data_IF_410559014235
#
_entry.id   IF_410559014235
#
_cell.length_a   1.000
_cell.length_b   1.000
_cell.length_c   1.000
_cell.angle_alpha   90.00
_cell.angle_beta   90.00
_cell.angle_gamma   90.00
#
_symmetry.space_group_name_H-M   'P 1'
#
loop_
_entity.id
_entity.type
_entity.pdbx_description
1 polymer ?
#
# COMPACT_ATOMS: atom_id res chain seq x y z
N UNK A 1 56.62 9.24 -11.34
CA UNK A 1 57.42 7.70 -11.75
C UNK A 1 56.04 7.01 -11.08
N UNK A 2 55.09 6.48 -11.19
CA UNK A 2 54.44 5.20 -10.45
C UNK A 2 54.95 3.83 -10.72
N UNK A 3 55.82 3.40 -9.99
CA UNK A 3 56.41 1.86 -10.32
C UNK A 3 54.95 0.98 -10.79
N UNK A 4 55.53 0.35 -11.79
CA UNK A 4 54.30 -0.78 -12.26
C UNK A 4 53.89 -1.75 -11.11
N UNK A 5 54.29 -2.28 -10.11
CA UNK A 5 54.05 -2.72 -9.06
C UNK A 5 52.99 -2.41 -8.37
N UNK A 6 53.00 -0.92 -7.91
CA UNK A 6 52.18 -0.44 -7.58
C UNK A 6 50.71 0.01 -8.10
N UNK A 7 50.11 0.19 -9.26
CA UNK A 7 49.49 -0.10 -10.28
C UNK A 7 48.62 -1.05 -10.24
N UNK A 8 49.74 -2.35 -10.51
CA UNK A 8 48.64 -3.88 -10.46
C UNK A 8 48.38 -4.02 -8.79
N UNK A 9 48.62 -3.73 -8.03
CA UNK A 9 48.21 -4.17 -6.29
C UNK A 9 46.93 -3.24 -6.61
N UNK A 10 46.98 -2.12 -6.43
CA UNK A 10 45.72 -0.87 -6.89
C UNK A 10 44.55 -1.89 -7.66
N UNK A 11 44.80 -2.14 -8.85
CA UNK A 11 43.95 -2.58 -10.04
C UNK A 11 43.12 -4.13 -9.19
N UNK A 12 44.25 -5.10 -8.68
CA UNK A 12 43.71 -6.22 -7.82
C UNK A 12 43.01 -6.04 -6.64
N UNK A 13 43.15 -5.12 -5.72
CA UNK A 13 42.60 -4.81 -4.63
C UNK A 13 41.01 -3.85 -5.22
N UNK A 14 40.89 -3.72 -6.11
CA UNK A 14 40.08 -2.53 -6.49
C UNK A 14 38.70 -3.97 -7.19
N UNK A 15 39.34 -4.70 -7.87
CA UNK A 15 38.96 -6.04 -8.83
C UNK A 15 37.84 -6.99 -7.32
N UNK A 16 38.64 -7.41 -6.18
CA UNK A 16 38.45 -8.31 -5.06
C UNK A 16 37.20 -7.29 -4.52
N UNK A 17 37.31 -5.86 -3.99
CA UNK A 17 35.93 -5.31 -3.42
C UNK A 17 34.89 -5.00 -3.95
N UNK A 18 34.96 -5.05 -5.72
CA UNK A 18 33.45 -5.42 -6.55
C UNK A 18 33.22 -7.04 -6.11
N UNK A 19 33.40 -7.79 -5.99
CA UNK A 19 32.80 -9.27 -6.02
C UNK A 19 32.81 -9.92 -4.86
N UNK A 20 32.70 -8.55 -3.85
CA UNK A 20 31.65 -9.14 -2.61
C UNK A 20 30.68 -7.63 -2.19
N UNK A 21 30.16 -7.58 -3.42
CA UNK A 21 28.62 -7.20 -3.57
C UNK A 21 27.84 -8.50 -3.23
N UNK A 22 26.95 -8.06 -2.53
CA UNK A 22 25.96 -8.85 -1.99
C UNK A 22 25.01 -9.11 -3.13
N UNK A 23 25.13 -10.07 -3.46
CA UNK A 23 23.78 -10.47 -4.59
C UNK A 23 23.15 -10.36 -3.84
N UNK A 24 22.04 -8.72 -3.72
CA UNK A 24 20.78 -8.85 -3.29
C UNK A 24 19.47 -9.17 -3.91
N UNK A 25 19.75 -11.04 -4.03
CA UNK A 25 18.37 -11.42 -4.67
C UNK A 25 17.83 -11.77 -3.45
N UNK A 26 17.17 -10.71 -3.24
CA UNK A 26 15.78 -9.88 -2.37
C UNK A 26 14.84 -10.90 -3.14
N UNK A 27 14.78 -12.19 -2.43
CA UNK A 27 13.36 -12.73 -2.83
C UNK A 27 12.38 -10.71 -2.28
N UNK A 28 11.42 -10.73 -3.15
CA UNK A 28 10.72 -9.84 -2.69
C UNK A 28 9.71 -10.81 -1.69
N UNK A 29 9.68 -10.76 -0.44
CA UNK A 29 9.31 -11.11 0.45
C UNK A 29 7.95 -10.50 0.39
N UNK A 30 6.71 -11.21 -0.20
CA UNK A 30 5.62 -10.47 0.09
C UNK A 30 5.46 -10.88 1.38
N UNK A 31 5.02 -9.79 2.34
CA UNK A 31 4.55 -9.89 3.87
C UNK A 31 3.33 -10.58 3.33
N UNK A 32 3.00 -11.80 3.77
CA UNK A 32 1.99 -12.83 3.81
C UNK A 32 0.91 -11.75 4.45
N UNK A 33 -0.24 -11.60 4.00
CA UNK A 33 -1.56 -11.33 4.84
C UNK A 33 -1.77 -11.60 5.92
N UNK A 34 -2.03 -11.16 6.99
CA UNK A 34 -2.05 -11.49 8.37
C UNK A 34 -3.97 -11.31 8.71
N UNK A 35 -4.12 -12.63 9.13
CA UNK A 35 -5.60 -12.30 9.71
C UNK A 35 -5.56 -11.14 10.66
N UNK A 36 -6.17 -10.37 10.55
CA UNK A 36 -7.00 -9.18 11.74
C UNK A 36 -8.38 -9.79 11.88
N UNK A 37 -8.50 -10.18 13.10
CA UNK A 37 -9.89 -10.84 13.79
C UNK A 37 -10.15 -11.64 14.86
N UNK A 38 -11.21 -12.04 15.84
CA UNK A 38 -11.04 -12.58 16.78
C UNK A 38 -10.64 -14.13 16.09
N UNK A 39 -10.58 -14.80 17.20
CA UNK A 39 -9.49 -16.01 16.98
C UNK A 39 -10.88 -16.65 16.33
N UNK A 40 -10.17 -17.44 15.04
CA UNK A 40 -11.27 -18.74 14.53
C UNK A 40 -11.81 -19.78 14.66
N UNK A 41 -12.59 -20.13 15.31
CA UNK A 41 -12.98 -20.85 16.23
C UNK A 41 -12.96 -21.88 15.11
N UNK A 42 -12.24 -23.34 14.74
CA UNK A 42 -12.14 -24.31 14.16
C UNK A 42 -10.98 -24.74 13.53
N UNK A 43 -11.18 -25.93 12.58
CA UNK A 43 -9.73 -26.12 12.14
C UNK A 43 -9.81 -25.95 10.32
N UNK A 44 -8.73 -25.37 10.20
CA UNK A 44 -8.19 -25.09 8.75
C UNK A 44 -8.82 -26.37 7.99
N UNK A 45 -9.62 -26.25 7.06
CA UNK A 45 -10.20 -27.67 6.03
C UNK A 45 -8.72 -27.38 4.88
N UNK A 46 -8.68 -26.74 3.63
CA UNK A 46 -8.02 -27.20 3.01
C UNK A 46 -7.48 -25.13 2.35
N UNK A 47 -6.43 -25.52 1.77
CA UNK A 47 -6.65 -24.15 0.75
C UNK A 47 -7.49 -23.80 -0.33
N UNK A 48 -8.09 -22.45 -0.49
CA UNK A 48 -8.59 -21.98 -1.34
C UNK A 48 -8.19 -22.44 -3.18
N UNK A 49 -8.74 -23.19 -3.71
CA UNK A 49 -8.37 -23.37 -5.10
C UNK A 49 -7.89 -22.07 -6.15
N UNK A 50 -6.75 -22.85 -6.77
CA UNK A 50 -6.07 -21.05 -7.45
C UNK A 50 -6.74 -20.30 -8.27
N UNK A 51 -7.32 -20.72 -8.85
CA UNK A 51 -8.53 -20.08 -9.62
C UNK A 51 -9.88 -19.93 -9.20
N UNK A 52 -9.85 -19.72 -8.13
CA UNK A 52 -11.38 -19.04 -7.10
C UNK A 52 -11.09 -17.91 -6.88
N UNK A 53 -11.92 -17.15 -8.16
CA UNK A 53 -12.25 -15.65 -7.64
C UNK A 53 -12.89 -15.31 -6.28
N UNK A 54 -11.98 -14.59 -6.04
CA UNK A 54 -12.47 -14.19 -4.76
C UNK A 54 -12.62 -12.63 -4.68
N UNK A 55 -13.98 -12.36 -4.26
CA UNK A 55 -14.52 -10.41 -4.22
C UNK A 55 -13.63 -10.08 -2.95
N UNK A 56 -12.80 -8.77 -3.68
CA UNK A 56 -12.60 -7.89 -2.58
C UNK A 56 -12.65 -6.60 -2.58
N UNK A 57 -13.19 -6.05 -1.17
CA UNK A 57 -13.17 -4.55 -0.91
C UNK A 57 -11.81 -4.26 -0.43
N UNK A 58 -11.22 -3.26 -1.71
CA UNK A 58 -10.21 -2.16 -1.19
C UNK A 58 -10.77 -0.97 -0.77
N UNK A 59 -10.62 -0.62 1.02
CA UNK A 59 -11.16 0.55 1.58
C UNK A 59 -9.80 1.77 1.47
N UNK A 60 -9.89 2.99 1.21
CA UNK A 60 -9.16 3.94 0.88
C UNK A 60 -8.88 4.84 2.46
N UNK A 61 -8.14 5.20 3.05
CA UNK A 61 -8.67 5.97 4.55
C UNK A 61 -8.70 7.63 3.93
N UNK A 62 -9.07 8.30 5.15
CA UNK A 62 -9.35 9.62 4.51
C UNK A 62 -8.05 10.29 4.47
N UNK A 63 -8.18 11.54 3.88
CA UNK A 63 -6.55 12.46 3.86
C UNK A 63 -6.33 13.27 4.59
N UNK A 64 -7.67 13.66 5.40
CA UNK A 64 -7.52 14.04 6.67
C UNK A 64 -7.55 13.34 7.88
N UNK A 65 -7.20 12.19 7.97
CA UNK A 65 -7.94 11.15 9.11
C UNK A 65 -7.89 11.87 10.10
N UNK A 66 -6.78 12.34 10.74
CA UNK A 66 -6.18 13.30 12.03
C UNK A 66 -7.60 14.23 13.02
N UNK A 67 -7.89 14.90 11.64
CA UNK A 67 -8.68 16.05 12.19
C UNK A 67 -10.20 15.45 12.15
N UNK A 68 -10.23 14.43 12.20
CA UNK A 68 -11.89 13.43 12.26
C UNK A 68 -12.87 13.87 13.13
N UNK A 69 -11.77 13.17 14.04
CA UNK A 69 -12.45 13.32 15.92
C UNK A 69 -12.47 14.99 16.06
N UNK A 70 -11.74 15.98 16.18
CA UNK A 70 -11.65 17.24 16.18
C UNK A 70 -12.55 17.64 15.72
N UNK A 71 -13.14 17.66 14.55
CA UNK A 71 -14.06 18.64 14.34
C UNK A 71 -15.68 17.76 14.32
N UNK A 72 -15.84 16.12 14.58
CA UNK A 72 -16.76 15.93 15.05
C UNK A 72 -16.79 16.56 16.51
N UNK A 73 -16.02 16.57 17.19
CA UNK A 73 -16.44 16.69 18.51
C UNK A 73 -17.02 18.56 18.84
N UNK A 74 -16.51 19.27 18.05
CA UNK A 74 -16.20 20.76 17.54
C UNK A 74 -18.13 20.69 17.42
N UNK A 75 -18.37 20.05 16.27
CA UNK A 75 -19.78 20.12 15.83
C UNK A 75 -20.85 19.74 16.54
N UNK A 76 -20.42 18.61 17.82
CA UNK A 76 -21.28 18.06 19.12
C UNK A 76 -21.16 19.08 19.80
N UNK A 77 -20.49 20.11 20.18
CA UNK A 77 -20.43 20.94 21.16
C UNK A 77 -20.91 22.61 20.49
N UNK A 78 -21.77 22.37 19.57
CA UNK A 78 -22.15 23.45 18.21
C UNK A 78 -21.67 24.06 18.33
N UNK A 79 -20.13 24.42 17.74
CA UNK A 79 -19.36 25.53 17.95
C UNK A 79 -18.81 25.88 16.83
N UNK A 80 -19.46 24.48 15.72
CA UNK A 80 -19.32 24.69 14.13
C UNK A 80 -20.96 23.62 13.99
N UNK A 81 -21.47 24.33 12.43
CA UNK A 81 -22.52 23.56 12.01
C UNK A 81 -21.65 22.35 11.31
N UNK A 82 -22.55 21.45 10.79
CA UNK A 82 -22.14 20.09 10.25
C UNK A 82 -21.59 20.48 9.23
N UNK A 83 -20.62 19.83 8.32
CA UNK A 83 -19.94 19.90 7.21
C UNK A 83 -21.02 19.56 6.43
N UNK A 84 -21.62 20.08 5.56
CA UNK A 84 -21.72 19.30 4.18
C UNK A 84 -21.10 18.31 3.27
N UNK A 85 -22.06 17.99 2.36
CA UNK A 85 -21.43 16.25 1.87
C UNK A 85 -20.54 16.92 1.15
N UNK A 86 -20.53 17.86 0.33
CA UNK A 86 -19.37 18.31 -0.71
C UNK A 86 -18.29 19.16 0.55
N UNK A 87 -18.63 19.60 1.24
CA UNK A 87 -17.50 20.12 2.12
C UNK A 87 -17.06 18.71 3.00
N UNK A 88 -17.62 17.68 3.69
CA UNK A 88 -16.67 16.26 3.41
C UNK A 88 -15.86 15.22 2.80
N UNK A 89 -16.38 15.60 1.36
CA UNK A 89 -16.16 15.32 0.18
C UNK A 89 -14.76 16.14 0.07
N UNK A 90 -14.56 16.97 0.23
CA UNK A 90 -13.20 18.10 -0.15
C UNK A 90 -12.29 18.25 0.59
N UNK A 91 -12.77 17.87 2.10
CA UNK A 91 -11.74 17.86 3.23
C UNK A 91 -11.25 15.99 3.49
N UNK A 92 -11.99 15.36 3.46
CA UNK A 92 -11.60 14.08 3.47
C UNK A 92 -12.06 13.05 2.53
N UNK A 93 -12.11 13.00 1.40
CA UNK A 93 -12.00 12.08 0.34
C UNK A 93 -10.96 12.00 -0.14
N UNK A 94 -10.29 10.67 -0.68
CA UNK A 94 -9.21 10.85 -1.24
C UNK A 94 -8.98 11.24 -2.18
N UNK A 95 -7.01 11.82 -2.10
CA UNK A 95 -6.99 12.55 -3.49
C UNK A 95 -7.21 11.84 -4.62
N UNK A 96 -7.54 12.21 -5.86
CA UNK A 96 -8.33 12.08 -6.99
C UNK A 96 -7.13 11.64 -7.87
N UNK A 97 -5.79 11.77 -7.69
CA UNK A 97 -4.80 11.26 -8.46
C UNK A 97 -4.05 10.19 -7.75
N UNK A 98 -4.07 10.05 -6.36
CA UNK A 98 -3.70 8.92 -5.23
C UNK A 98 -4.92 7.96 -5.95
N UNK A 99 -5.98 7.89 -5.65
CA UNK A 99 -7.22 7.26 -5.88
C UNK A 99 -7.07 6.56 -7.20
N UNK A 100 -6.32 7.15 -8.60
CA UNK A 100 -6.79 6.90 -9.47
C UNK A 100 -5.56 5.90 -9.71
N UNK A 101 -4.09 6.58 -9.14
CA UNK A 101 -2.98 5.40 -8.72
C UNK A 101 -3.52 4.05 -8.30
N UNK A 102 -4.43 3.62 -7.22
CA UNK A 102 -4.81 2.54 -6.72
C UNK A 102 -5.70 1.73 -7.93
N UNK A 103 -6.31 2.49 -8.41
CA UNK A 103 -7.33 1.86 -9.52
C UNK A 103 -6.23 0.99 -10.58
N UNK A 104 -5.21 1.94 -10.98
CA UNK A 104 -3.85 1.32 -12.37
C UNK A 104 -3.40 0.06 -11.07
N UNK A 105 -3.00 0.44 -9.87
CA UNK A 105 -2.15 -0.55 -9.59
C UNK A 105 -3.26 -2.10 -9.23
N UNK A 106 -4.22 -1.91 -8.91
CA UNK A 106 -5.16 -2.94 -9.23
C UNK A 106 -5.06 -3.89 -10.54
N UNK A 107 -5.75 -2.86 -11.55
CA UNK A 107 -6.05 -3.93 -12.63
C UNK A 107 -4.61 -3.89 -13.12
N UNK A 108 -3.49 -3.22 -13.06
CA UNK A 108 -2.08 -3.87 -13.19
C UNK A 108 -1.81 -5.04 -12.77
N UNK A 109 -2.10 -5.94 -11.75
CA UNK A 109 -2.22 -7.21 -11.03
C UNK A 109 -2.98 -7.82 -11.16
N UNK A 110 -3.96 -7.57 -12.16
CA UNK A 110 -4.93 -8.64 -12.70
C UNK A 110 -6.62 -8.55 -12.20
N UNK A 111 -6.45 -7.39 -11.15
CA UNK A 111 -7.66 -7.13 -10.42
C UNK A 111 -8.70 -6.68 -11.92
N UNK A 112 -10.00 -7.21 -11.51
CA UNK A 112 -10.92 -7.04 -12.63
C UNK A 112 -11.88 -6.12 -11.52
N UNK A 113 -11.58 -4.47 -11.51
CA UNK A 113 -12.60 -3.70 -11.15
C UNK A 113 -14.19 -3.53 -11.55
N UNK A 114 -14.92 -3.43 -10.75
CA UNK A 114 -16.01 -3.86 -10.83
C UNK A 114 -16.86 -2.84 -10.32
N UNK A 115 -16.58 -2.30 -9.32
CA UNK A 115 -17.11 -0.65 -8.36
C UNK A 115 -16.32 -0.06 -8.00
N UNK A 116 -16.56 1.36 -7.91
CA UNK A 116 -15.89 2.41 -7.85
C UNK A 116 -17.03 3.30 -6.84
N UNK A 117 -16.35 3.85 -5.91
CA UNK A 117 -17.43 4.70 -5.02
C UNK A 117 -17.31 6.25 -5.43
N UNK A 118 -18.36 6.44 -5.44
CA UNK A 118 -18.58 8.40 -5.96
C UNK A 118 -17.51 9.25 -4.84
N UNK A 119 -17.38 8.71 -3.66
CA UNK A 119 -16.92 9.71 -2.57
C UNK A 119 -15.36 9.30 -2.41
N UNK A 120 -14.72 7.79 -3.41
CA UNK A 120 -13.22 7.95 -3.17
C UNK A 120 -13.10 6.61 -2.07
N UNK A 121 -14.00 6.00 -1.47
CA UNK A 121 -13.45 5.43 -0.61
C UNK A 121 -13.47 3.86 -0.54
N UNK A 122 -13.72 3.47 -1.46
CA UNK A 122 -13.96 1.95 -2.02
C UNK A 122 -14.13 1.85 -3.53
N UNK A 123 -12.56 0.75 -3.32
CA UNK A 123 -12.95 -0.40 -5.04
C UNK A 123 -12.92 -1.67 -4.87
N UNK A 124 -14.12 -2.16 -5.54
CA UNK A 124 -14.53 -3.66 -5.46
C UNK A 124 -14.11 -3.77 -6.54
N UNK A 125 -13.57 -5.09 -6.61
CA UNK A 125 -13.02 -6.01 -7.82
C UNK A 125 -12.70 -7.44 -7.10
N UNK A 126 -12.14 -8.21 -8.26
CA UNK A 126 -11.48 -9.79 -7.76
C UNK A 126 -10.85 -9.91 -9.02
#
# INVERSE_FOLDING_TARGET
MFKPLSFVVLVIIASMVIATAPSASGSLGYTQASYVGPPLLGSAIKPLPANSEVWLSFFLPPSNSSSINFVAEQVSLKHFHPLSQDGLLGYYAPNQSEFNGVIHFLNSHGFKIVYVSPDRFSIEGY
#
